data_IF_636172845395
#
_entry.id   IF_636172845395
#
_cell.length_a   1.000
_cell.length_b   1.000
_cell.length_c   1.000
_cell.angle_alpha   90.00
_cell.angle_beta   90.00
_cell.angle_gamma   90.00
#
_symmetry.space_group_name_H-M   'P 1'
#
loop_
_entity.id
_entity.type
_entity.pdbx_description
1 polymer ?
#
# COMPACT_ATOMS: atom_id res chain seq x y z
N UNK A 1 15.84 63.91 -113.21
CA UNK A 1 16.57 62.64 -112.20
C UNK A 1 16.88 63.02 -110.70
N UNK A 2 16.78 64.38 -110.95
CA UNK A 2 17.27 64.91 -109.78
C UNK A 2 16.00 65.14 -108.47
N UNK A 3 14.63 65.08 -108.74
CA UNK A 3 13.82 65.43 -107.43
C UNK A 3 13.38 64.39 -106.57
N UNK A 4 14.03 62.86 -107.27
CA UNK A 4 13.49 61.31 -106.60
C UNK A 4 14.71 61.29 -105.79
N UNK A 5 15.82 61.76 -105.67
CA UNK A 5 16.60 62.11 -105.19
C UNK A 5 16.76 62.67 -103.61
N UNK A 6 16.56 63.62 -103.91
CA UNK A 6 15.74 64.77 -102.78
C UNK A 6 14.72 64.63 -101.97
N UNK A 7 13.92 63.42 -102.26
CA UNK A 7 13.23 62.94 -101.84
C UNK A 7 13.27 61.72 -101.03
N UNK A 8 14.18 60.95 -101.54
CA UNK A 8 14.29 59.83 -100.47
C UNK A 8 15.79 60.24 -99.45
N UNK A 9 16.19 61.74 -99.67
CA UNK A 9 17.31 62.16 -98.82
C UNK A 9 16.46 62.85 -97.55
N UNK A 10 15.54 63.47 -97.90
CA UNK A 10 14.10 63.90 -97.04
C UNK A 10 13.88 63.11 -96.08
N UNK A 11 13.01 61.70 -96.57
CA UNK A 11 12.58 60.77 -95.97
C UNK A 11 13.28 60.00 -95.37
N UNK A 12 15.09 59.60 -95.52
CA UNK A 12 16.06 59.52 -94.75
C UNK A 12 16.54 60.25 -93.48
N UNK A 13 16.16 61.76 -93.98
CA UNK A 13 16.14 62.85 -92.92
C UNK A 13 15.33 63.02 -91.89
N UNK A 14 14.29 62.69 -91.83
CA UNK A 14 12.57 62.53 -91.48
C UNK A 14 12.83 61.23 -90.47
N UNK A 15 13.15 60.11 -91.10
CA UNK A 15 13.19 58.77 -90.32
C UNK A 15 14.21 58.70 -89.48
N UNK A 16 15.50 59.13 -89.68
CA UNK A 16 16.77 59.51 -88.60
C UNK A 16 15.70 60.65 -87.66
N UNK A 17 15.40 61.93 -88.34
CA UNK A 17 14.60 62.56 -86.72
C UNK A 17 14.09 61.83 -86.12
N UNK A 18 12.93 61.09 -86.82
CA UNK A 18 12.07 60.07 -86.11
C UNK A 18 12.71 59.39 -85.00
N UNK A 19 13.96 58.57 -85.46
CA UNK A 19 14.22 57.83 -84.21
C UNK A 19 15.45 58.86 -83.45
N UNK A 20 16.02 59.66 -83.76
CA UNK A 20 16.51 61.13 -82.47
C UNK A 20 15.88 61.46 -82.17
N UNK A 21 14.12 61.69 -81.68
CA UNK A 21 13.00 62.11 -81.25
C UNK A 21 12.39 61.28 -80.46
N UNK A 22 12.43 59.35 -80.51
CA UNK A 22 11.76 58.48 -80.25
C UNK A 22 12.02 58.57 -78.49
N UNK A 23 11.10 59.17 -77.55
CA UNK A 23 10.71 59.52 -76.38
C UNK A 23 11.15 58.18 -75.57
N UNK A 24 10.98 56.91 -76.13
CA UNK A 24 10.68 55.64 -75.62
C UNK A 24 11.81 54.89 -75.01
N UNK A 25 13.24 55.21 -75.24
CA UNK A 25 14.15 54.51 -75.02
C UNK A 25 14.30 55.64 -74.01
N UNK A 26 13.93 56.84 -73.90
CA UNK A 26 14.28 57.50 -72.35
C UNK A 26 13.35 57.26 -71.26
N UNK A 27 11.68 56.76 -72.05
CA UNK A 27 11.27 56.22 -70.87
C UNK A 27 11.44 54.92 -70.52
N UNK A 28 11.82 54.37 -71.63
CA UNK A 28 12.04 52.75 -71.15
C UNK A 28 13.18 52.93 -70.10
N UNK A 29 14.16 53.33 -70.13
CA UNK A 29 15.60 54.01 -69.20
C UNK A 29 15.30 54.22 -68.13
N UNK A 30 14.19 55.20 -67.85
CA UNK A 30 13.34 56.06 -66.55
C UNK A 30 12.76 54.88 -65.91
N UNK A 31 11.53 53.99 -66.57
CA UNK A 31 10.99 52.90 -65.94
C UNK A 31 11.50 51.42 -65.35
N UNK A 32 13.02 51.35 -66.08
CA UNK A 32 13.88 50.66 -65.85
C UNK A 32 14.62 50.79 -64.24
N UNK A 33 14.89 51.70 -64.58
CA UNK A 33 15.53 53.13 -63.39
C UNK A 33 14.34 53.19 -61.63
N UNK A 34 13.68 53.09 -62.40
CA UNK A 34 12.11 53.27 -61.74
C UNK A 34 12.13 51.48 -60.64
N UNK A 35 11.94 50.65 -61.72
CA UNK A 35 12.17 49.34 -61.38
C UNK A 35 13.36 48.79 -60.32
N UNK A 36 14.38 49.29 -60.75
CA UNK A 36 15.57 48.83 -59.90
C UNK A 36 15.76 49.56 -58.47
N UNK A 37 15.38 50.79 -58.21
CA UNK A 37 14.90 51.74 -57.23
C UNK A 37 14.12 50.91 -56.42
N UNK A 38 12.74 50.34 -56.69
CA UNK A 38 11.76 49.47 -56.61
C UNK A 38 12.53 47.92 -56.36
N UNK A 39 13.22 47.15 -56.57
CA UNK A 39 13.96 46.15 -56.37
C UNK A 39 14.81 46.45 -55.15
N UNK A 40 15.90 47.60 -54.97
CA UNK A 40 16.77 47.69 -54.33
C UNK A 40 15.98 47.90 -52.55
N UNK A 41 15.10 48.68 -52.51
CA UNK A 41 13.85 49.20 -51.88
C UNK A 41 13.85 47.82 -50.99
N UNK A 42 12.49 47.09 -51.83
CA UNK A 42 12.47 45.41 -51.40
C UNK A 42 13.57 44.79 -51.01
N UNK A 43 14.79 44.63 -51.47
CA UNK A 43 15.53 44.06 -51.12
C UNK A 43 16.02 44.51 -49.61
N UNK A 44 16.48 45.86 -49.30
CA UNK A 44 17.05 46.45 -48.27
C UNK A 44 15.65 46.32 -47.08
N UNK A 45 14.10 46.33 -47.40
CA UNK A 45 13.38 45.75 -46.57
C UNK A 45 13.25 44.37 -46.04
N UNK A 46 13.33 43.69 -47.02
CA UNK A 46 13.93 42.05 -46.58
C UNK A 46 14.81 41.74 -45.96
N UNK A 47 15.92 41.97 -46.09
CA UNK A 47 17.37 42.26 -45.87
C UNK A 47 17.34 43.13 -43.64
N UNK A 48 16.53 44.22 -44.04
CA UNK A 48 16.26 44.25 -42.30
C UNK A 48 14.99 43.23 -41.49
N UNK A 49 14.35 42.88 -42.26
CA UNK A 49 13.20 42.16 -41.67
C UNK A 49 14.04 40.64 -41.00
N UNK A 50 15.17 40.38 -41.88
CA UNK A 50 15.63 39.02 -42.12
C UNK A 50 16.41 39.10 -40.69
N UNK A 51 17.46 40.14 -40.79
CA UNK A 51 18.45 40.27 -39.77
C UNK A 51 17.44 40.88 -38.33
N UNK A 52 15.65 41.18 -38.32
CA UNK A 52 15.46 41.38 -37.15
C UNK A 52 14.84 39.99 -36.69
N UNK A 53 14.44 39.15 -37.62
CA UNK A 53 13.91 37.47 -37.28
C UNK A 53 15.16 36.93 -37.25
N UNK A 54 16.84 37.04 -37.46
CA UNK A 54 17.49 36.14 -36.79
C UNK A 54 17.84 37.16 -35.49
N UNK A 55 18.20 38.10 -35.12
CA UNK A 55 17.69 38.85 -33.68
C UNK A 55 16.83 37.90 -32.77
N UNK A 56 16.01 37.59 -33.05
CA UNK A 56 14.81 37.42 -32.39
C UNK A 56 15.04 35.31 -32.19
N UNK A 57 15.40 35.22 -33.10
CA UNK A 57 15.69 33.51 -32.57
C UNK A 57 16.71 33.29 -32.09
N UNK A 58 17.90 34.16 -31.89
CA UNK A 58 19.13 34.30 -31.89
C UNK A 58 18.43 34.72 -29.79
N UNK A 59 17.86 35.33 -29.48
CA UNK A 59 17.60 35.57 -28.22
C UNK A 59 16.64 34.70 -27.57
N UNK A 60 15.66 34.42 -28.22
CA UNK A 60 15.11 33.00 -28.27
C UNK A 60 15.62 31.85 -27.69
N UNK A 61 16.96 31.28 -28.44
CA UNK A 61 17.59 30.36 -28.09
C UNK A 61 18.28 30.43 -27.00
N UNK A 62 18.87 31.91 -26.46
CA UNK A 62 19.96 32.27 -25.21
C UNK A 62 18.97 31.85 -24.16
N UNK A 63 17.48 32.24 -24.01
CA UNK A 63 16.66 32.37 -23.35
C UNK A 63 16.40 30.45 -22.98
N UNK A 64 16.13 29.75 -23.76
CA UNK A 64 15.75 28.11 -24.31
C UNK A 64 17.24 27.94 -23.31
N UNK A 65 18.34 28.01 -23.65
CA UNK A 65 19.59 27.46 -23.52
C UNK A 65 19.66 28.09 -21.69
N UNK A 66 19.68 29.37 -21.53
CA UNK A 66 19.72 29.53 -20.11
C UNK A 66 18.55 28.64 -19.28
N UNK A 67 17.70 28.61 -19.60
CA UNK A 67 16.24 27.73 -18.76
C UNK A 67 16.60 26.19 -19.07
N UNK A 68 17.46 25.66 -20.25
CA UNK A 68 18.16 24.18 -20.18
C UNK A 68 19.26 23.76 -19.50
N UNK A 69 19.93 25.07 -19.02
CA UNK A 69 21.02 24.99 -18.52
C UNK A 69 20.51 24.10 -17.10
N UNK A 70 21.36 23.03 -16.82
CA UNK A 70 20.82 22.21 -15.85
C UNK A 70 21.31 23.03 -14.35
N UNK A 71 20.36 23.42 -13.95
CA UNK A 71 20.38 24.09 -12.21
C UNK A 71 21.86 23.23 -11.49
N UNK A 72 22.16 22.41 -11.40
CA UNK A 72 22.69 21.02 -10.51
C UNK A 72 23.75 20.19 -11.63
N UNK A 73 24.84 20.43 -11.21
CA UNK A 73 26.00 19.93 -11.75
C UNK A 73 25.23 18.29 -12.02
N UNK A 74 25.44 17.24 -12.73
CA UNK A 74 25.28 16.13 -12.79
C UNK A 74 25.61 15.57 -11.71
N UNK A 75 26.65 15.58 -11.02
CA UNK A 75 27.21 14.96 -9.82
C UNK A 75 26.40 15.06 -8.88
N UNK A 76 26.15 16.59 -8.62
CA UNK A 76 25.06 16.74 -7.69
C UNK A 76 23.26 15.49 -7.86
N UNK A 77 23.09 15.86 -8.77
CA UNK A 77 21.96 15.05 -9.45
C UNK A 77 22.26 14.06 -9.21
N UNK A 78 23.30 12.71 -9.79
CA UNK A 78 23.59 11.62 -9.97
C UNK A 78 23.90 11.39 -8.20
N UNK A 79 24.23 11.85 -7.34
CA UNK A 79 24.07 12.02 -5.84
C UNK A 79 22.93 11.66 -5.14
N UNK A 80 22.02 12.77 -5.65
CA UNK A 80 20.48 12.85 -5.06
C UNK A 80 20.23 11.51 -5.36
N UNK A 81 20.07 11.24 -6.39
CA UNK A 81 19.50 9.61 -7.08
C UNK A 81 19.71 8.41 -6.16
N UNK A 82 21.23 8.45 -5.51
CA UNK A 82 21.75 7.51 -5.28
C UNK A 82 21.39 7.56 -3.86
N UNK A 83 21.21 8.94 -3.39
CA UNK A 83 20.43 8.74 -1.72
C UNK A 83 19.07 8.39 -1.81
N UNK A 84 18.51 8.71 -2.67
CA UNK A 84 17.15 8.21 -3.01
C UNK A 84 17.11 7.09 -3.05
N UNK A 85 17.74 5.99 -3.79
CA UNK A 85 18.01 4.71 -4.00
C UNK A 85 17.94 3.78 -2.74
N UNK A 86 19.17 4.45 -2.13
CA UNK A 86 19.54 4.07 -0.78
C UNK A 86 18.31 4.12 0.14
N UNK A 87 17.74 5.32 0.03
CA UNK A 87 16.35 5.48 1.05
C UNK A 87 15.11 4.28 1.01
N UNK A 88 14.97 4.12 -0.67
CA UNK A 88 14.10 3.54 -0.81
C UNK A 88 14.59 1.58 -0.20
N UNK A 89 15.53 1.79 -0.86
CA UNK A 89 16.75 -0.08 -0.65
C UNK A 89 15.75 0.06 1.45
N UNK A 90 16.48 0.80 1.78
CA UNK A 90 15.85 1.39 3.14
C UNK A 90 14.54 0.94 3.63
N UNK A 91 13.41 1.61 2.99
CA UNK A 91 12.20 1.45 3.35
C UNK A 91 11.68 0.33 2.91
N UNK A 92 12.37 -0.22 1.87
CA UNK A 92 11.72 -1.65 1.54
C UNK A 92 12.12 -2.54 2.31
N UNK A 93 13.56 -2.56 2.91
CA UNK A 93 13.71 -3.36 3.83
C UNK A 93 13.24 -3.65 5.19
N UNK A 94 12.72 -2.44 5.50
CA UNK A 94 11.99 -2.15 6.81
C UNK A 94 10.84 -2.68 6.62
N UNK A 95 10.03 -2.46 5.53
CA UNK A 95 8.59 -2.67 4.90
C UNK A 95 8.64 -4.47 5.20
N UNK A 96 9.08 -5.15 4.81
CA UNK A 96 9.69 -6.66 4.65
C UNK A 96 9.74 -7.16 6.40
N UNK A 97 10.39 -6.51 6.76
CA UNK A 97 10.31 -6.58 8.55
C UNK A 97 9.13 -6.25 8.80
N UNK A 98 8.54 -5.23 9.19
CA UNK A 98 7.16 -4.71 9.65
C UNK A 98 5.92 -6.23 8.87
N UNK A 99 6.04 -6.26 7.75
CA UNK A 99 5.45 -7.73 7.57
C UNK A 99 5.49 -9.27 7.80
N UNK A 100 7.00 -9.15 8.40
CA UNK A 100 7.11 -10.17 8.94
C UNK A 100 7.10 -10.96 10.82
N UNK A 101 6.71 -9.02 11.22
CA UNK A 101 6.22 -9.07 12.62
C UNK A 101 4.97 -9.15 12.66
N UNK A 102 3.91 -8.41 11.80
CA UNK A 102 2.54 -8.69 11.23
C UNK A 102 2.49 -10.25 11.82
N UNK A 103 3.00 -10.57 10.69
CA UNK A 103 2.56 -12.30 10.68
C UNK A 103 2.71 -12.98 11.72
N UNK A 104 3.80 -12.91 12.41
CA UNK A 104 3.78 -13.51 14.22
C UNK A 104 2.74 -12.92 15.30
N UNK A 105 3.18 -11.28 14.91
CA UNK A 105 1.92 -11.26 15.83
C UNK A 105 0.74 -12.31 15.67
N UNK A 106 0.02 -12.40 14.39
CA UNK A 106 -1.25 -13.02 14.02
C UNK A 106 -1.48 -14.37 14.47
N UNK A 107 -0.05 -14.56 14.41
CA UNK A 107 0.18 -16.17 14.69
C UNK A 107 -0.22 -16.07 16.50
N UNK A 108 0.76 -15.11 16.87
CA UNK A 108 0.56 -15.20 18.37
C UNK A 108 -0.95 -14.80 18.93
N UNK A 109 -1.55 -14.10 18.04
CA UNK A 109 -3.17 -13.48 18.48
C UNK A 109 -3.73 -15.01 18.31
N UNK A 110 -3.64 -15.76 17.28
CA UNK A 110 -4.43 -17.04 16.75
C UNK A 110 -4.01 -18.40 18.03
N UNK A 111 -2.74 -18.10 18.71
CA UNK A 111 -2.42 -18.97 19.69
C UNK A 111 -3.22 -18.83 20.66
N UNK A 112 -2.80 -17.39 21.16
CA UNK A 112 -3.69 -16.81 22.57
C UNK A 112 -5.38 -17.14 22.76
N UNK A 113 -5.91 -16.54 21.06
CA UNK A 113 -7.24 -17.42 21.17
C UNK A 113 -7.45 -18.56 21.73
N UNK A 114 -6.97 -19.30 20.71
CA UNK A 114 -6.68 -21.03 21.35
C UNK A 114 -6.64 -21.20 23.29
N UNK A 115 -5.79 -21.05 23.09
CA UNK A 115 -5.53 -21.03 25.14
C UNK A 115 -6.65 -20.28 25.57
N UNK A 116 -7.39 -19.17 25.31
CA UNK A 116 -8.63 -18.30 26.21
C UNK A 116 -9.74 -19.32 26.02
N UNK A 117 -9.71 -19.75 24.42
CA UNK A 117 -10.99 -20.69 24.67
C UNK A 117 -11.37 -22.11 25.19
N UNK A 118 -9.97 -22.49 25.17
CA UNK A 118 -9.16 -23.61 26.06
C UNK A 118 -9.40 -23.34 27.63
N UNK A 119 -9.28 -22.30 28.52
CA UNK A 119 -9.02 -22.09 29.35
C UNK A 119 -10.30 -21.88 29.74
N UNK A 120 -11.72 -21.36 28.84
CA UNK A 120 -13.11 -20.70 29.10
C UNK A 120 -13.84 -22.37 29.33
N UNK A 121 -13.53 -23.18 28.28
CA UNK A 121 -13.86 -24.24 29.12
C UNK A 121 -13.70 -25.37 29.97
N UNK A 122 -12.69 -24.98 30.74
CA UNK A 122 -12.13 -25.47 31.46
C UNK A 122 -12.75 -24.86 32.52
N UNK A 123 -12.50 -23.58 32.56
CA UNK A 123 -13.77 -23.10 33.65
C UNK A 123 -15.11 -23.61 34.04
N UNK A 124 -15.52 -23.41 32.67
CA UNK A 124 -17.18 -23.98 32.67
C UNK A 124 -17.32 -25.64 32.84
N UNK A 125 -16.42 -26.10 33.44
CA UNK A 125 -16.18 -27.45 33.64
C UNK A 125 -16.13 -27.14 35.18
N UNK A 126 -15.17 -26.79 35.41
CA UNK A 126 -15.18 -26.90 37.28
C UNK A 126 -16.47 -25.97 37.50
N UNK A 127 -16.54 -24.71 36.95
CA UNK A 127 -18.43 -24.29 37.38
C UNK A 127 -19.44 -25.36 36.96
N UNK A 128 -19.48 -25.99 36.63
CA UNK A 128 -20.84 -27.19 36.45
C UNK A 128 -20.32 -27.94 37.80
N UNK A 129 -19.22 -28.65 37.92
CA UNK A 129 -18.72 -29.48 38.29
C UNK A 129 -19.15 -29.06 40.35
N UNK A 130 -18.46 -27.79 40.65
CA UNK A 130 -18.44 -27.22 42.09
C UNK A 130 -19.88 -26.79 42.04
N UNK A 131 -20.64 -26.75 40.86
CA UNK A 131 -22.25 -26.01 41.37
C UNK A 131 -23.22 -27.10 41.47
N UNK A 132 -22.97 -28.14 40.69
CA UNK A 132 -23.89 -29.27 40.80
C UNK A 132 -23.58 -30.85 41.25
N UNK A 133 -22.33 -30.98 40.94
CA UNK A 133 -22.29 -32.63 41.44
C UNK A 133 -21.57 -32.30 42.82
N UNK A 134 -20.49 -31.32 43.03
CA UNK A 134 -20.68 -31.16 44.56
C UNK A 134 -21.54 -31.26 45.64
N UNK A 135 -22.96 -30.27 45.61
CA UNK A 135 -23.65 -30.26 46.48
C UNK A 135 -24.79 -31.87 46.40
N UNK A 136 -24.69 -32.15 45.48
CA UNK A 136 -25.42 -33.20 44.75
C UNK A 136 -24.63 -34.87 46.01
N UNK A 137 -22.81 -34.85 45.66
CA UNK A 137 -22.54 -35.52 46.53
C UNK A 137 -22.84 -35.50 48.00
N UNK A 138 -22.39 -34.37 48.33
CA UNK A 138 -22.59 -34.11 49.81
C UNK A 138 -24.25 -34.19 50.25
N UNK A 139 -25.28 -34.30 49.76
CA UNK A 139 -26.61 -34.66 49.83
C UNK A 139 -26.49 -36.28 49.71
N UNK A 140 -26.41 -36.75 48.81
CA UNK A 140 -26.18 -37.98 48.95
C UNK A 140 -25.40 -38.89 49.66
N UNK A 141 -24.15 -38.27 50.69
CA UNK A 141 -23.33 -38.66 51.32
C UNK A 141 -24.40 -38.13 52.91
N UNK A 142 -24.84 -36.89 52.81
CA UNK A 142 -25.89 -36.91 54.04
C UNK A 142 -27.20 -37.50 54.13
N UNK A 143 -28.04 -38.16 53.06
CA UNK A 143 -28.70 -39.15 53.10
C UNK A 143 -28.41 -40.81 53.67
N UNK A 144 -27.13 -40.87 52.74
CA UNK A 144 -26.70 -42.25 53.10
C UNK A 144 -26.36 -42.51 54.93
N UNK A 145 -25.86 -41.21 55.78
CA UNK A 145 -25.64 -40.84 56.75
C UNK A 145 -26.62 -41.06 57.44
N UNK A 146 -28.40 -40.36 56.82
CA UNK A 146 -29.40 -40.03 57.95
C UNK A 146 -29.81 -41.25 58.04
N UNK A 147 -29.56 -42.40 56.36
CA UNK A 147 -30.52 -43.86 56.27
C UNK A 147 -29.74 -44.91 57.31
N UNK A 148 -28.29 -44.57 56.92
CA UNK A 148 -27.88 -46.00 58.01
C UNK A 148 -27.15 -45.32 59.66
N UNK A 149 -27.15 -43.97 59.66
CA UNK A 149 -26.63 -43.85 60.75
C UNK A 149 -25.37 -44.28 61.52
N UNK A 150 -24.68 -44.76 60.27
CA UNK A 150 -23.44 -45.02 60.34
C UNK A 150 -22.00 -43.81 60.30
N UNK A 151 -21.31 -43.88 61.16
CA UNK A 151 -19.99 -42.81 61.15
C UNK A 151 -19.21 -43.78 60.93
N UNK A 152 -17.86 -43.86 59.87
CA UNK A 152 -16.96 -44.57 59.35
C UNK A 152 -15.62 -44.07 59.88
N UNK A 153 -14.70 -44.71 60.39
CA UNK A 153 -13.25 -44.31 60.69
C UNK A 153 -12.70 -44.55 59.55
N UNK A 154 -11.94 -43.25 59.54
CA UNK A 154 -11.05 -43.30 58.28
C UNK A 154 -9.52 -43.43 58.02
N UNK A 155 -8.98 -43.69 59.35
CA UNK A 155 -7.96 -43.81 60.03
C UNK A 155 -7.07 -45.24 59.70
N UNK A 156 -8.18 -46.15 59.08
CA UNK A 156 -7.64 -47.57 59.58
C UNK A 156 -8.20 -48.41 58.27
N UNK A 157 -7.11 -49.51 58.06
CA UNK A 157 -6.96 -50.44 56.66
C UNK A 157 -8.34 -51.20 56.75
N UNK A 158 -8.71 -51.06 57.87
CA UNK A 158 -10.07 -51.98 58.08
C UNK A 158 -11.93 -51.80 58.05
N UNK A 159 -12.75 -51.91 57.72
CA UNK A 159 -14.11 -51.74 57.64
C UNK A 159 -14.55 -51.15 59.00
N UNK A 160 -14.12 -50.06 59.48
CA UNK A 160 -14.60 -49.68 60.96
C UNK A 160 -15.42 -48.44 60.91
N UNK A 161 -16.26 -48.70 62.29
CA UNK A 161 -17.22 -47.24 62.07
C UNK A 161 -17.79 -47.14 63.46
N UNK A 162 -19.05 -46.90 63.62
CA UNK A 162 -20.14 -46.90 64.53
C UNK A 162 -21.50 -46.82 64.21
N UNK A 163 -22.34 -47.03 64.34
CA UNK A 163 -23.93 -46.72 64.45
C UNK A 163 -24.63 -46.61 65.51
N UNK A 164 -25.05 -45.42 65.16
CA UNK A 164 -25.75 -45.00 66.34
C UNK A 164 -27.22 -44.92 65.77
N UNK A 165 -28.19 -45.49 67.02
CA UNK A 165 -29.54 -45.19 67.24
C UNK A 165 -29.72 -44.10 68.02
N UNK A 166 -31.37 -44.24 68.49
CA UNK A 166 -31.60 -43.59 69.11
C UNK A 166 -31.10 -42.91 70.70
N UNK A 167 -30.73 -44.80 71.49
CA UNK A 167 -30.01 -44.89 72.57
C UNK A 167 -29.17 -45.49 72.73
N UNK A 168 -28.56 -46.23 71.31
CA UNK A 168 -27.21 -46.87 71.56
C UNK A 168 -26.55 -47.07 70.40
N UNK A 169 -24.95 -47.03 70.75
CA UNK A 169 -23.61 -46.85 70.05
C UNK A 169 -23.23 -48.20 69.97
N UNK A 170 -23.15 -48.71 68.76
CA UNK A 170 -22.46 -49.88 68.48
C UNK A 170 -21.88 -49.88 67.50
N UNK A 171 -20.39 -49.91 68.10
CA UNK A 171 -18.95 -50.10 66.92
C UNK A 171 -19.02 -51.53 66.25
N UNK A 172 -18.38 -51.76 65.23
CA UNK A 172 -17.57 -52.57 64.51
C UNK A 172 -16.54 -52.26 63.69
N UNK A 173 -16.39 -53.99 63.14
CA UNK A 173 -15.07 -53.29 62.51
C UNK A 173 -14.58 -54.61 61.96
N UNK A 174 -14.65 -55.00 60.49
CA UNK A 174 -14.23 -56.02 59.62
C UNK A 174 -12.83 -55.83 58.71
N UNK A 175 -12.59 -57.10 59.06
CA UNK A 175 -11.35 -57.19 58.00
C UNK A 175 -11.75 -57.53 56.69
N UNK A 176 -11.58 -57.15 55.71
CA UNK A 176 -12.05 -56.64 54.21
C UNK A 176 -11.21 -58.01 53.63
N UNK A 177 -10.02 -58.35 54.21
CA UNK A 177 -9.62 -59.53 53.93
C UNK A 177 -10.31 -60.73 54.17
N UNK A 178 -10.54 -61.13 55.58
CA UNK A 178 -11.67 -62.08 56.02
C UNK A 178 -12.85 -62.39 55.55
N UNK A 179 -13.70 -61.37 55.36
CA UNK A 179 -15.06 -61.99 55.24
C UNK A 179 -15.33 -60.76 53.61
N UNK A 180 -16.03 -61.69 52.61
CA UNK A 180 -16.24 -61.40 51.70
C UNK A 180 -17.73 -60.10 51.34
N UNK A 181 -17.32 -59.33 50.82
CA UNK A 181 -18.54 -58.60 50.48
C UNK A 181 -19.42 -58.32 50.81
N UNK A 182 -20.01 -59.02 50.19
CA UNK A 182 -21.62 -59.77 50.67
C UNK A 182 -21.99 -59.64 52.50
N UNK A 183 -21.08 -61.00 52.77
CA UNK A 183 -21.72 -61.13 54.36
C UNK A 183 -21.03 -59.63 54.96
N UNK A 184 -20.21 -58.84 54.57
CA UNK A 184 -19.87 -57.39 55.32
C UNK A 184 -21.35 -56.56 55.20
N UNK A 185 -21.63 -56.62 54.22
CA UNK A 185 -23.20 -55.79 53.91
C UNK A 185 -24.26 -56.15 54.98
N UNK A 186 -24.36 -57.38 54.84
CA UNK A 186 -25.59 -58.43 55.28
C UNK A 186 -25.23 -57.65 56.55
N UNK A 187 -24.10 -58.13 57.41
CA UNK A 187 -23.83 -57.93 58.84
C UNK A 187 -24.46 -56.39 59.52
N UNK A 188 -23.78 -55.50 58.35
CA UNK A 188 -24.17 -53.99 58.36
C UNK A 188 -25.55 -53.92 58.36
N UNK A 189 -26.52 -54.37 57.43
CA UNK A 189 -27.95 -54.07 57.46
C UNK A 189 -29.08 -54.54 58.57
N UNK A 190 -27.75 -56.18 59.41
CA UNK A 190 -28.63 -56.42 60.83
C UNK A 190 -28.77 -55.27 62.00
N UNK A 191 -26.85 -54.79 61.81
CA UNK A 191 -26.87 -53.92 62.79
C UNK A 191 -28.05 -52.25 62.20
N UNK A 192 -28.54 -51.88 61.56
CA UNK A 192 -29.54 -51.22 61.26
C UNK A 192 -30.95 -51.40 61.86
N UNK A 193 -31.14 -52.80 61.70
CA UNK A 193 -32.02 -53.32 61.97
C UNK A 193 -32.90 -53.27 63.56
#
# INVERSE_FOLDING_TARGET
MHTNQNHESLLILTELTSIFTDEKDAQLICAIKEKESLIRARHDAKQAEMKNTIKALTSDVRKIEMKAQRKESKEQFNAKIAALEKEKDLVTTNLGQYERNIKKMDEELSRLSLVETNMQAKASTISRETGDEVPRTKHLLSLYRSISNIQWRHDSDFIEGHVTLVDDVRPFSFDPTKHPKVVVADQLWDLLA
#
